data_IF_736201040156
#
_entry.id   IF_736201040156
#
_cell.length_a   1.000
_cell.length_b   1.000
_cell.length_c   1.000
_cell.angle_alpha   90.00
_cell.angle_beta   90.00
_cell.angle_gamma   90.00
#
_symmetry.space_group_name_H-M   'P 1'
#
loop_
_entity.id
_entity.type
_entity.pdbx_description
1 polymer ?
#
# COMPACT_ATOMS: atom_id res chain seq x y z
N UNK A 1 -17.55 -11.96 26.51
CA UNK A 1 -17.47 -11.00 25.33
C UNK A 1 -15.90 -10.69 25.38
N UNK A 2 -15.35 -10.29 24.87
CA UNK A 2 -13.95 -9.85 23.92
C UNK A 2 -13.00 -10.84 23.13
N UNK A 3 -13.33 -10.99 22.16
CA UNK A 3 -12.55 -10.99 20.80
C UNK A 3 -12.33 -9.67 20.47
N UNK A 4 -11.16 -9.29 20.79
CA UNK A 4 -10.57 -7.90 20.05
C UNK A 4 -9.67 -8.16 18.91
N UNK A 5 -10.55 -9.04 17.60
CA UNK A 5 -10.37 -8.72 16.22
C UNK A 5 -9.69 -7.38 16.07
N UNK A 6 -8.65 -7.20 16.14
CA UNK A 6 -7.86 -6.00 15.61
C UNK A 6 -8.09 -6.01 13.98
N UNK A 7 -8.51 -5.53 13.01
CA UNK A 7 -8.75 -5.52 11.40
C UNK A 7 -7.65 -5.28 10.83
N UNK A 8 -6.30 -5.05 11.88
CA UNK A 8 -4.93 -5.32 11.16
C UNK A 8 -4.12 -5.54 12.15
N UNK A 9 -2.98 -6.18 12.02
CA UNK A 9 -2.22 -6.83 12.54
C UNK A 9 -0.71 -6.02 13.06
N UNK A 10 -0.22 -5.49 14.66
CA UNK A 10 0.50 -5.19 14.14
C UNK A 10 2.13 -5.66 13.39
N UNK A 11 2.80 -5.04 12.47
CA UNK A 11 4.04 -4.93 12.15
C UNK A 11 4.98 -3.73 12.33
N UNK A 12 6.60 -4.47 12.35
CA UNK A 12 7.32 -3.42 12.64
C UNK A 12 7.45 -2.67 11.15
N UNK A 13 7.61 -1.10 11.49
CA UNK A 13 7.61 -0.44 10.50
C UNK A 13 8.90 -0.35 9.61
N UNK A 14 10.33 -0.74 10.86
CA UNK A 14 11.86 -0.87 10.40
C UNK A 14 11.55 -2.29 9.22
N UNK A 15 11.29 -3.18 9.50
CA UNK A 15 10.78 -4.59 8.55
C UNK A 15 10.56 -4.18 7.66
N UNK A 16 9.33 -3.42 7.65
CA UNK A 16 8.18 -2.92 6.33
C UNK A 16 8.88 -2.00 5.08
N UNK A 17 9.71 -1.36 5.60
CA UNK A 17 10.71 -0.30 5.46
C UNK A 17 11.87 -0.90 4.61
N UNK A 18 12.12 -2.04 5.44
CA UNK A 18 13.84 -3.17 5.16
C UNK A 18 12.98 -3.97 3.79
N UNK A 19 11.90 -4.26 4.12
CA UNK A 19 11.23 -5.16 2.57
C UNK A 19 10.75 -4.17 1.51
N UNK A 20 10.73 -3.37 1.98
CA UNK A 20 9.99 -2.18 0.64
C UNK A 20 11.86 -2.33 -0.11
N UNK A 21 12.51 -1.57 0.24
CA UNK A 21 13.98 -1.76 -0.15
C UNK A 21 14.71 -3.06 -0.72
N UNK A 22 14.85 -3.84 0.23
CA UNK A 22 15.23 -5.11 -0.39
C UNK A 22 14.45 -6.03 -1.52
N UNK A 23 13.22 -5.47 -1.14
CA UNK A 23 12.59 -5.85 -2.97
C UNK A 23 12.21 -5.05 -4.04
N UNK A 24 13.29 -4.15 -3.66
CA UNK A 24 13.01 -2.93 -4.80
C UNK A 24 11.75 -2.18 -5.36
N UNK A 25 11.07 -2.24 -4.23
CA UNK A 25 9.56 -1.68 -4.06
C UNK A 25 8.69 -2.89 -4.02
N UNK A 26 8.69 -4.05 -4.99
CA UNK A 26 7.75 -4.87 -4.89
C UNK A 26 6.73 -5.40 -4.09
N UNK A 27 7.16 -5.02 -2.43
CA UNK A 27 6.63 -5.16 -1.47
C UNK A 27 5.55 -4.29 -1.26
N UNK A 28 6.01 -2.85 -1.62
CA UNK A 28 4.83 -1.53 -1.59
C UNK A 28 3.64 -2.79 -2.42
N UNK A 29 3.70 -3.50 -3.10
CA UNK A 29 2.98 -3.54 -4.05
C UNK A 29 1.80 -5.06 -3.09
N UNK A 30 2.57 -5.96 -2.98
CA UNK A 30 2.34 -6.50 -2.19
C UNK A 30 1.19 -6.00 -0.74
N UNK A 31 1.88 -5.24 -0.13
CA UNK A 31 1.77 -4.95 0.86
C UNK A 31 -0.11 -3.65 0.76
N UNK A 32 -0.09 -3.20 -0.28
CA UNK A 32 -0.77 -2.70 -0.96
C UNK A 32 -2.13 -3.42 -1.15
N UNK A 33 -1.96 -4.75 -1.72
CA UNK A 33 -2.93 -5.71 -2.25
C UNK A 33 -3.08 -6.29 -0.73
N UNK A 34 -2.45 -6.43 0.54
CA UNK A 34 -3.26 -6.89 1.63
C UNK A 34 -3.75 -6.02 2.32
N UNK A 35 -3.53 -5.00 2.35
CA UNK A 35 -4.47 -3.48 3.05
C UNK A 35 -5.69 -3.58 2.23
N UNK A 36 -5.82 -3.77 0.69
CA UNK A 36 -7.36 -4.01 0.32
C UNK A 36 -8.09 -4.80 0.42
N UNK A 37 -7.70 -6.53 0.20
CA UNK A 37 -8.18 -7.07 0.81
C UNK A 37 -8.73 -7.09 2.30
N UNK A 38 -8.04 -6.44 2.85
CA UNK A 38 -8.55 -6.53 4.60
C UNK A 38 -9.58 -5.28 4.56
N UNK A 39 -9.21 -4.55 3.73
CA UNK A 39 -10.13 -2.94 3.33
C UNK A 39 -11.31 -3.73 3.13
N UNK A 40 -11.45 -4.04 1.84
CA UNK A 40 -12.58 -4.65 0.90
C UNK A 40 -13.71 -5.49 2.07
N UNK A 41 -13.04 -6.27 3.05
CA UNK A 41 -13.69 -7.36 3.94
C UNK A 41 -14.94 -6.36 4.81
N UNK A 42 -14.58 -5.00 4.86
CA UNK A 42 -14.98 -4.09 5.84
C UNK A 42 -15.61 -2.75 5.48
N UNK A 43 -15.73 -2.56 3.98
CA UNK A 43 -16.20 -1.43 3.87
C UNK A 43 -17.02 -1.76 2.11
N UNK A 44 -18.88 -1.35 2.12
CA UNK A 44 -19.12 -1.33 0.80
C UNK A 44 -18.71 -0.87 -0.40
N UNK A 45 -17.92 -0.32 -0.36
CA UNK A 45 -17.26 0.86 -1.30
C UNK A 45 -15.86 -0.24 -1.89
N UNK A 46 -16.01 -1.42 -1.85
CA UNK A 46 -14.77 -1.85 -2.98
C UNK A 46 -13.79 -1.26 -3.59
N UNK A 47 -12.33 -1.41 -3.37
CA UNK A 47 -11.71 -1.67 -4.77
C UNK A 47 -11.43 -2.76 -5.19
N UNK A 48 -12.04 -2.32 -6.50
CA UNK A 48 -12.29 -3.46 -7.46
C UNK A 48 -11.04 -4.37 -7.82
N UNK A 49 -11.44 -5.63 -7.98
CA UNK A 49 -10.47 -6.33 -8.34
C UNK A 49 -9.76 -6.28 -9.77
N UNK A 50 -10.58 -5.70 -10.86
CA UNK A 50 -9.94 -5.55 -11.68
C UNK A 50 -8.84 -4.30 -11.90
N UNK A 51 -9.02 -3.18 -10.86
CA UNK A 51 -8.24 -2.54 -10.53
C UNK A 51 -7.01 -2.68 -10.22
N UNK A 52 -7.02 -3.69 -9.43
CA UNK A 52 -5.53 -3.99 -8.41
C UNK A 52 -4.96 -5.20 -9.83
N UNK A 53 -5.86 -5.68 -10.08
CA UNK A 53 -4.83 -6.87 -11.33
C UNK A 53 -4.35 -5.93 -12.38
N UNK A 54 -4.95 -5.15 -13.05
CA UNK A 54 -4.13 -4.35 -13.90
C UNK A 54 -3.30 -3.37 -13.35
N UNK A 55 -3.42 -2.75 -12.33
CA UNK A 55 -2.33 -2.19 -11.70
C UNK A 55 -0.68 -3.29 -11.18
N UNK A 56 -1.47 -4.26 -11.02
CA UNK A 56 0.27 -5.34 -10.65
C UNK A 56 0.49 -5.50 -12.17
N UNK A 57 -0.57 -5.97 -12.70
CA UNK A 57 0.14 -6.84 -14.15
C UNK A 57 1.08 -5.44 -15.01
N UNK A 58 0.30 -4.06 -15.40
CA UNK A 58 1.67 -2.83 -15.94
C UNK A 58 2.60 -3.38 -15.19
N UNK A 59 2.80 -3.14 -13.95
CA UNK A 59 4.30 -3.19 -13.25
C UNK A 59 4.59 -4.27 -13.42
N UNK A 60 4.47 -5.54 -13.67
CA UNK A 60 5.56 -6.59 -13.65
C UNK A 60 5.65 -6.88 -15.06
N UNK A 61 4.96 -6.69 -16.07
CA UNK A 61 5.16 -6.49 -17.21
C UNK A 61 6.69 -5.25 -17.58
N UNK A 62 6.01 -3.94 -16.90
CA UNK A 62 7.36 -2.90 -16.96
C UNK A 62 8.56 -3.63 -16.88
N UNK A 63 8.45 -3.98 -15.14
CA UNK A 63 9.78 -4.61 -14.42
C UNK A 63 10.66 -5.68 -14.93
N UNK A 64 9.38 -6.63 -16.04
CA UNK A 64 10.20 -7.83 -16.64
C UNK A 64 10.98 -7.26 -17.90
N UNK A 65 9.86 -6.67 -18.43
CA UNK A 65 10.63 -5.69 -19.37
C UNK A 65 11.90 -4.48 -19.46
N UNK A 66 12.21 -4.29 -18.18
CA UNK A 66 13.01 -3.88 -17.59
C UNK A 66 14.64 -4.40 -17.50
N UNK A 67 14.25 -5.84 -16.83
CA UNK A 67 15.36 -6.72 -16.22
C UNK A 67 15.73 -7.46 -17.59
N UNK A 68 14.67 -7.75 -18.54
CA UNK A 68 15.21 -8.29 -19.73
C UNK A 68 15.94 -7.92 -20.92
N UNK A 69 15.33 -6.36 -20.40
CA UNK A 69 16.54 -5.46 -21.34
C UNK A 69 18.02 -5.13 -21.01
N UNK A 70 18.29 -5.29 -19.55
CA UNK A 70 19.60 -5.21 -18.70
C UNK A 70 20.42 -6.23 -18.80
N UNK A 71 19.84 -7.79 -18.73
CA UNK A 71 20.66 -9.00 -18.81
C UNK A 71 20.42 -9.89 -20.23
N UNK A 72 19.65 -9.48 -21.18
CA UNK A 72 19.88 -9.85 -22.14
C UNK A 72 19.69 -8.99 -23.47
N UNK A 73 20.42 -9.19 -24.71
CA UNK A 73 20.05 -8.38 -25.81
C UNK A 73 18.62 -8.26 -26.23
N UNK A 74 18.50 -6.53 -25.97
CA UNK A 74 17.47 -6.47 -26.67
C UNK A 74 17.52 -5.24 -27.15
N UNK A 75 16.14 -4.73 -28.14
CA UNK A 75 16.11 -3.45 -28.63
C UNK A 75 16.10 -2.53 -27.95
N UNK A 76 16.72 -1.58 -28.19
CA UNK A 76 16.01 -0.46 -27.65
C UNK A 76 14.69 0.44 -27.31
N UNK A 77 13.60 -0.28 -28.33
CA UNK A 77 12.31 -0.37 -28.20
C UNK A 77 11.43 -0.44 -26.92
N UNK A 78 12.49 -2.29 -26.43
CA UNK A 78 11.57 -2.77 -25.27
C UNK A 78 11.74 -1.13 -24.10
N UNK A 79 13.48 -1.25 -23.98
CA UNK A 79 13.31 -0.08 -22.90
C UNK A 79 12.06 0.85 -22.66
N UNK A 80 12.18 1.46 -24.05
CA UNK A 80 11.32 2.86 -24.16
C UNK A 80 9.67 2.27 -23.55
N UNK A 81 9.64 1.51 -24.36
CA UNK A 81 7.91 0.63 -23.78
C UNK A 81 7.94 0.58 -22.43
N UNK A 82 8.86 -0.51 -21.55
CA UNK A 82 8.94 -0.80 -19.99
C UNK A 82 9.18 0.76 -19.33
N UNK A 83 9.44 1.78 -19.88
CA UNK A 83 9.83 3.12 -19.50
C UNK A 83 8.00 3.79 -19.97
N UNK A 84 7.36 3.62 -20.23
CA UNK A 84 6.18 4.28 -20.69
C UNK A 84 5.23 3.13 -19.64
N UNK A 85 5.79 2.10 -19.96
CA UNK A 85 4.41 1.07 -18.70
C UNK A 85 4.82 1.43 -17.58
N UNK A 86 6.50 1.83 -17.21
CA UNK A 86 6.26 2.02 -15.62
C UNK A 86 5.77 3.21 -15.44
N UNK A 87 5.23 4.34 -16.42
CA UNK A 87 4.73 5.47 -16.04
C UNK A 87 3.25 5.93 -15.76
N UNK A 88 2.85 4.28 -16.61
CA UNK A 88 1.54 4.18 -16.34
C UNK A 88 1.38 3.47 -15.15
N UNK A 89 1.85 2.20 -14.84
CA UNK A 89 1.68 1.73 -13.43
C UNK A 89 2.22 2.70 -12.64
N UNK A 90 2.96 3.62 -12.50
CA UNK A 90 3.00 5.01 -11.29
C UNK A 90 1.53 5.60 -10.92
N UNK A 91 1.24 5.90 -12.34
CA UNK A 91 -0.39 6.78 -11.83
C UNK A 91 -1.44 5.68 -11.20
N UNK A 92 -1.55 4.61 -11.48
CA UNK A 92 -1.73 3.33 -10.80
C UNK A 92 -1.59 2.99 -9.50
N UNK A 93 -0.44 3.06 -9.31
CA UNK A 93 -0.10 3.18 -8.09
C UNK A 93 -0.98 4.44 -6.92
N UNK A 94 -0.42 5.51 -7.23
CA UNK A 94 -1.08 6.71 -6.44
C UNK A 94 -2.40 6.55 -6.40
N UNK A 95 -3.11 6.50 -7.47
CA UNK A 95 -4.31 6.11 -7.46
C UNK A 95 -4.88 5.20 -6.12
N UNK A 96 -4.52 4.23 -6.41
CA UNK A 96 -4.40 2.84 -5.15
C UNK A 96 -4.11 3.36 -3.80
N UNK A 97 -2.96 4.08 -4.03
CA UNK A 97 -2.50 4.72 -1.99
C UNK A 97 -3.33 5.56 -2.28
N UNK A 98 -4.41 6.33 -2.94
CA UNK A 98 -5.41 7.80 -2.00
C UNK A 98 -6.26 6.75 -1.73
N UNK A 99 -6.60 5.53 -2.80
CA UNK A 99 -8.03 4.50 -2.40
C UNK A 99 -7.72 3.85 -1.54
N UNK A 100 -6.53 3.31 -1.17
CA UNK A 100 -6.71 3.19 0.19
C UNK A 100 -6.59 3.44 1.53
N UNK A 101 -5.75 4.59 1.41
CA UNK A 101 -5.56 5.95 2.53
C UNK A 101 -7.45 6.34 2.77
N UNK A 102 -8.16 6.34 2.03
CA UNK A 102 -9.60 7.02 1.95
C UNK A 102 -10.08 6.51 3.11
N UNK A 103 -10.27 4.63 2.92
CA UNK A 103 -10.57 3.45 3.52
C UNK A 103 -10.31 3.39 4.94
N UNK A 104 -8.93 3.70 5.05
CA UNK A 104 -8.19 3.67 6.37
C UNK A 104 -8.48 4.40 7.05
N UNK A 105 -8.60 5.96 6.61
CA UNK A 105 -9.37 7.18 7.40
C UNK A 105 -11.15 6.59 7.54
N UNK A 106 -11.68 6.32 6.69
CA UNK A 106 -13.20 6.08 7.25
C UNK A 106 -13.17 4.91 7.92
N UNK A 107 -12.38 3.58 7.86
CA UNK A 107 -12.44 2.97 9.14
C UNK A 107 -12.13 3.10 10.29
N UNK A 108 -11.27 4.27 10.50
CA UNK A 108 -10.96 4.60 11.75
C UNK A 108 -12.09 5.54 12.09
N UNK A 109 -12.79 6.20 11.53
CA UNK A 109 -13.61 7.40 11.56
C UNK A 109 -12.91 8.31 11.90
N UNK A 110 -11.63 8.51 11.26
CA UNK A 110 -11.17 9.91 11.53
C UNK A 110 -10.70 11.24 10.04
N UNK A 111 -10.97 11.93 10.78
CA UNK A 111 -10.65 13.47 10.06
C UNK A 111 -9.46 14.30 9.99
N UNK A 112 -9.31 15.33 9.28
CA UNK A 112 -8.19 16.01 8.91
C UNK A 112 -8.00 16.76 10.12
N UNK A 113 -6.88 16.64 11.00
CA UNK A 113 -6.37 16.95 12.23
C UNK A 113 -5.93 16.06 13.89
N UNK A 114 -7.19 15.32 13.48
CA UNK A 114 -6.82 13.63 14.07
C UNK A 114 -5.43 12.93 14.29
N UNK A 115 -5.20 12.63 15.21
CA UNK A 115 -3.91 11.81 15.64
C UNK A 115 -3.71 10.61 14.59
N UNK A 116 -4.64 10.54 14.29
CA UNK A 116 -4.71 8.97 13.40
C UNK A 116 -4.63 9.11 12.07
N UNK A 117 -5.26 9.96 11.67
CA UNK A 117 -5.20 10.54 9.93
C UNK A 117 -4.01 10.85 9.28
N UNK A 118 -4.18 10.07 8.00
CA UNK A 118 -3.52 9.81 7.02
C UNK A 118 -3.36 10.58 6.59
N UNK A 119 -2.92 11.83 6.56
CA UNK A 119 -2.25 12.95 5.23
C UNK A 119 -1.58 12.31 3.75
N UNK A 120 -2.24 13.34 2.84
CA UNK A 120 -1.77 13.03 1.74
C UNK A 120 -0.47 12.73 1.39
N UNK A 121 0.80 14.05 2.10
CA UNK A 121 1.51 14.37 1.72
C UNK A 121 2.32 13.15 2.07
N UNK A 122 2.53 12.97 3.22
CA UNK A 122 3.53 11.50 4.24
C UNK A 122 3.04 9.94 3.29
N UNK A 123 1.15 10.03 2.91
CA UNK A 123 1.24 8.82 2.10
C UNK A 123 1.69 8.79 0.62
N UNK A 124 1.99 9.99 0.09
CA UNK A 124 2.85 9.84 -1.11
C UNK A 124 3.91 9.72 -1.19
N UNK A 125 4.58 10.06 -0.21
CA UNK A 125 5.77 9.95 -0.03
C UNK A 125 6.08 8.18 0.40
N UNK A 126 5.63 8.13 1.83
CA UNK A 126 6.03 7.02 2.82
C UNK A 126 5.62 5.67 2.11
N UNK A 127 4.19 6.01 1.61
CA UNK A 127 3.12 4.97 0.80
C UNK A 127 2.78 4.06 2.40
N UNK A 128 3.04 2.62 2.53
CA UNK A 128 2.49 1.82 3.54
C UNK A 128 3.39 1.31 4.13
N UNK A 129 4.95 2.32 4.51
CA UNK A 129 5.61 2.26 5.62
C UNK A 129 4.84 3.44 6.20
N UNK A 130 4.23 4.16 5.80
CA UNK A 130 3.33 5.59 6.78
C UNK A 130 1.64 4.82 7.25
N UNK A 131 1.84 4.06 6.24
CA UNK A 131 0.49 3.03 6.58
C UNK A 131 0.23 2.12 7.51
N UNK A 132 1.28 1.55 7.83
CA UNK A 132 2.25 0.75 8.67
C UNK A 132 2.35 1.10 9.46
N UNK A 133 2.92 2.49 9.59
CA UNK A 133 2.83 2.94 11.35
C UNK A 133 1.99 3.94 12.01
N UNK A 134 0.84 4.28 11.21
CA UNK A 134 -0.70 4.82 12.21
C UNK A 134 -1.49 3.52 11.66
N UNK A 135 -1.12 2.27 11.48
CA UNK A 135 -1.86 0.85 11.67
C UNK A 135 -1.21 0.63 13.34
N UNK A 136 -0.04 0.93 13.46
CA UNK A 136 0.45 0.32 14.80
C UNK A 136 0.11 1.36 16.18
N UNK A 137 0.36 2.33 15.43
CA UNK A 137 -0.14 4.39 16.71
C UNK A 137 -2.11 3.60 16.93
N UNK A 138 -2.84 3.63 15.76
CA UNK A 138 -4.19 2.77 16.52
C UNK A 138 -4.28 1.53 17.35
N UNK A 139 -3.59 0.79 17.22
CA UNK A 139 -3.35 -0.39 17.96
C UNK A 139 -2.99 0.31 19.48
N UNK A 140 -1.93 0.65 19.13
CA UNK A 140 -1.53 1.35 20.53
C UNK A 140 -2.03 1.90 21.37
N UNK A 141 -2.95 2.54 20.91
CA UNK A 141 -4.01 3.62 21.35
C UNK A 141 -5.46 2.66 22.04
N UNK A 142 -5.44 1.86 21.16
CA UNK A 142 -6.60 0.88 21.47
C UNK A 142 -6.42 0.16 22.89
N UNK A 143 -4.77 -0.49 23.12
CA UNK A 143 -4.53 -1.61 23.85
C UNK A 143 -4.59 -0.31 25.01
N UNK A 144 -3.58 0.82 25.13
CA UNK A 144 -3.91 1.86 26.38
C UNK A 144 -5.28 2.24 26.97
N UNK A 145 -6.49 2.46 25.87
CA UNK A 145 -7.68 3.01 26.15
C UNK A 145 -8.30 1.37 27.04
N UNK A 146 -7.87 0.78 26.73
CA UNK A 146 -8.60 -1.01 27.37
C UNK A 146 -8.10 -1.26 28.67
N UNK A 147 -6.99 -0.59 29.44
CA UNK A 147 -6.28 -0.53 30.71
C UNK A 147 -6.46 0.48 31.46
N UNK A 148 -7.00 1.82 31.07
CA UNK A 148 -7.69 2.67 31.75
C UNK A 148 -9.28 2.53 32.30
N UNK A 149 -9.90 1.44 31.41
CA UNK A 149 -11.26 1.18 31.92
C UNK A 149 -11.62 -0.53 32.47
#
# INVERSE_FOLDING_TARGET
>A
MSQSNSVFKEKSVVAVLALCVFSFGLYVIIRLWQLTNILNLRTEYHISKAFMTTAISIHLVSLFGLIYYFLLPAPAALLVTAKLLHLLSTIFHIVWIIKVRNRLNRINNVSKGDALWLGPFLSSFFHVIYFQHKINQSISSKAAGKLVT
#
